data_IF_795852943967
#
_entry.id   IF_795852943967
#
_cell.length_a   1.000
_cell.length_b   1.000
_cell.length_c   1.000
_cell.angle_alpha   90.00
_cell.angle_beta   90.00
_cell.angle_gamma   90.00
#
_symmetry.space_group_name_H-M   'P 1'
#
loop_
_entity.id
_entity.type
_entity.pdbx_description
1 polymer ?
#
# COMPACT_ATOMS: atom_id res chain seq x y z
N UNK A 1 0.64 23.03 12.13
CA UNK A 1 1.08 21.26 11.72
C UNK A 1 0.87 21.56 10.03
N UNK A 2 1.64 20.80 9.40
CA UNK A 2 1.83 20.85 8.05
C UNK A 2 1.10 19.31 7.65
N UNK A 3 0.08 19.23 6.72
CA UNK A 3 -0.43 18.21 6.31
C UNK A 3 0.07 17.42 5.40
N UNK A 4 0.08 16.62 4.99
CA UNK A 4 0.80 15.92 3.72
C UNK A 4 -0.07 15.68 2.55
N UNK A 5 0.13 16.25 1.57
CA UNK A 5 -0.74 16.44 0.26
C UNK A 5 -0.86 14.58 0.03
N UNK A 6 -2.37 14.91 -0.26
CA UNK A 6 -2.32 13.34 -0.93
C UNK A 6 -2.28 13.58 -2.52
N UNK A 7 -1.44 11.78 -3.00
CA UNK A 7 -1.10 11.46 -3.95
C UNK A 7 -1.77 10.55 -4.72
N UNK A 8 -2.15 10.73 -5.86
CA UNK A 8 -3.14 9.50 -6.54
C UNK A 8 -2.11 8.65 -6.92
N UNK A 9 -2.06 7.06 -6.59
CA UNK A 9 -1.58 5.84 -6.78
C UNK A 9 -0.71 5.61 -8.13
N UNK A 10 -1.83 6.06 -8.84
CA UNK A 10 -1.68 6.27 -10.65
C UNK A 10 -0.27 7.26 -10.96
N UNK A 11 -0.17 8.07 -10.32
CA UNK A 11 0.76 9.19 -10.40
C UNK A 11 1.44 9.21 -9.89
N UNK A 12 1.97 7.93 -8.70
CA UNK A 12 3.64 8.35 -8.30
C UNK A 12 4.79 8.13 -8.85
N UNK A 13 5.48 9.08 -8.95
CA UNK A 13 6.78 8.90 -9.54
C UNK A 13 7.44 8.03 -9.19
N UNK A 14 7.82 7.42 -9.72
CA UNK A 14 8.96 5.77 -9.63
C UNK A 14 10.57 6.56 -8.65
N UNK A 15 11.00 7.76 -8.85
CA UNK A 15 12.10 8.29 -8.02
C UNK A 15 11.91 9.15 -6.63
N UNK A 16 10.22 9.08 -6.22
CA UNK A 16 9.94 9.76 -5.53
C UNK A 16 10.09 8.81 -3.86
N UNK A 17 10.44 9.58 -3.09
CA UNK A 17 10.92 8.80 -1.36
C UNK A 17 10.77 9.95 -0.79
N UNK A 18 10.65 8.96 0.79
CA UNK A 18 10.53 9.97 1.90
C UNK A 18 8.74 9.07 2.21
N UNK A 19 8.57 10.36 3.30
CA UNK A 19 7.34 9.95 4.26
C UNK A 19 6.12 10.67 2.69
N UNK A 20 4.82 9.38 2.45
CA UNK A 20 4.11 10.12 1.72
C UNK A 20 2.95 9.86 2.06
N UNK A 21 1.79 10.12 1.64
CA UNK A 21 0.45 9.95 1.64
C UNK A 21 -0.59 9.75 -0.14
N UNK A 22 -0.38 8.19 0.17
CA UNK A 22 -0.69 8.00 -1.15
C UNK A 22 -2.35 7.36 -1.32
N UNK A 23 -3.03 7.54 -2.41
CA UNK A 23 -4.45 6.95 -2.17
C UNK A 23 -5.21 6.58 -3.50
N UNK A 24 -5.16 5.45 -3.39
CA UNK A 24 -6.14 4.68 -4.79
C UNK A 24 -6.61 3.50 -4.40
N UNK A 25 -7.20 3.21 -5.34
CA UNK A 25 -8.30 1.55 -5.80
C UNK A 25 -7.16 0.47 -5.45
N UNK A 26 -6.92 -0.08 -4.69
CA UNK A 26 -6.50 -1.81 -4.39
C UNK A 26 -7.10 -2.69 -6.17
N UNK A 27 -6.09 -3.14 -7.34
CA UNK A 27 -6.24 -3.78 -8.38
C UNK A 27 -6.35 -5.12 -8.21
N UNK A 28 -5.41 -5.31 -7.39
CA UNK A 28 -4.91 -7.11 -6.68
C UNK A 28 -4.03 -6.83 -5.73
N UNK A 29 -4.97 -8.37 -5.17
CA UNK A 29 -4.08 -8.55 -3.64
C UNK A 29 -3.25 -9.95 -3.84
N UNK A 30 -2.50 -10.31 -3.72
CA UNK A 30 -1.42 -11.39 -3.61
C UNK A 30 -0.28 -11.89 -2.34
N UNK A 31 -0.10 -13.29 -2.08
CA UNK A 31 0.51 -13.62 -1.22
C UNK A 31 1.88 -14.66 -1.92
N UNK A 32 2.93 -13.90 -2.27
CA UNK A 32 3.99 -14.33 -2.67
C UNK A 32 5.34 -14.61 -1.27
N UNK A 33 5.50 -15.93 -1.53
CA UNK A 33 6.38 -16.16 -0.23
C UNK A 33 6.48 -15.56 1.33
N UNK A 34 5.09 -15.68 1.52
CA UNK A 34 4.68 -15.12 2.74
C UNK A 34 4.56 -13.80 2.89
N UNK A 35 4.54 -12.84 1.67
CA UNK A 35 4.93 -11.87 1.87
C UNK A 35 3.42 -11.15 1.09
N UNK A 36 2.80 -10.30 1.56
CA UNK A 36 1.62 -9.73 1.01
C UNK A 36 1.57 -8.47 0.03
N UNK A 37 0.79 -8.40 -0.96
CA UNK A 37 1.22 -7.44 -1.62
C UNK A 37 -0.01 -6.65 -1.98
N UNK A 38 -0.36 -5.24 -2.32
CA UNK A 38 -1.63 -4.96 -2.87
C UNK A 38 -0.93 -4.10 -3.84
N UNK A 39 -1.44 -4.37 -4.98
CA UNK A 39 -0.85 -3.49 -5.89
C UNK A 39 -2.31 -2.47 -6.60
N UNK A 40 -1.77 -1.70 -7.27
CA UNK A 40 -2.82 -0.66 -7.26
C UNK A 40 -2.98 -0.49 -9.10
N UNK A 41 -1.67 -0.96 -9.87
CA UNK A 41 -2.07 -1.17 -11.18
C UNK A 41 -1.55 -2.91 -11.78
N UNK A 42 -1.76 -2.44 -13.15
CA UNK A 42 -1.52 -4.11 -13.67
C UNK A 42 0.01 -4.01 -14.04
N UNK A 43 0.82 -3.29 -14.04
CA UNK A 43 2.34 -3.56 -13.86
C UNK A 43 3.11 -3.35 -12.36
N UNK A 44 2.87 -4.36 -12.06
CA UNK A 44 3.27 -4.82 -10.71
C UNK A 44 5.08 -4.05 -10.32
N UNK A 45 5.79 -3.64 -11.81
CA UNK A 45 7.13 -3.42 -11.80
C UNK A 45 7.06 -1.83 -11.93
N UNK A 46 6.02 -1.55 -12.15
CA UNK A 46 6.07 0.62 -12.60
C UNK A 46 4.98 0.99 -11.59
N UNK A 47 3.99 -0.03 -11.44
CA UNK A 47 2.78 0.91 -10.45
C UNK A 47 2.94 0.64 -8.95
N UNK A 48 2.13 1.46 -8.17
CA UNK A 48 2.62 1.66 -7.48
C UNK A 48 2.02 0.49 -5.96
N UNK A 49 2.79 0.03 -5.11
CA UNK A 49 2.64 -0.86 -4.10
C UNK A 49 2.95 -1.18 -3.28
N UNK A 50 1.69 -1.75 -2.52
CA UNK A 50 2.44 -1.68 -0.69
C UNK A 50 2.48 -3.37 -0.50
N UNK A 51 3.69 -3.81 0.43
CA UNK A 51 4.20 -4.93 0.57
C UNK A 51 3.45 -4.92 1.99
N UNK A 52 3.62 -6.30 2.70
CA UNK A 52 2.95 -6.52 3.78
C UNK A 52 4.20 -7.56 3.95
N UNK A 53 5.26 -7.61 5.33
CA UNK A 53 5.83 -8.86 5.58
C UNK A 53 4.97 -9.52 6.50
N UNK A 54 5.73 -11.23 6.58
CA UNK A 54 4.91 -11.89 7.61
C UNK A 54 4.40 -11.44 9.29
N UNK A 55 5.39 -10.66 9.74
CA UNK A 55 5.08 -10.21 10.70
C UNK A 55 3.83 -9.00 10.57
N UNK A 56 4.00 -8.49 9.82
CA UNK A 56 2.96 -6.99 9.70
C UNK A 56 1.75 -7.64 9.53
N UNK A 57 1.63 -8.57 8.95
CA UNK A 57 0.13 -9.26 8.40
C UNK A 57 0.10 -10.26 9.81
N UNK A 58 0.43 -10.14 10.53
CA UNK A 58 0.35 -10.88 12.27
C UNK A 58 -0.71 -9.74 12.40
N UNK A 59 -0.25 -8.75 12.59
CA UNK A 59 -0.89 -7.71 13.35
C UNK A 59 -2.13 -7.07 12.80
N UNK A 60 -2.26 -7.34 11.28
CA UNK A 60 -3.71 -6.93 10.81
C UNK A 60 -4.56 -8.20 11.08
N UNK A 61 -3.65 -9.13 10.93
CA UNK A 61 -4.98 -10.50 11.51
C UNK A 61 -5.23 -9.98 12.79
N UNK A 62 -4.44 -9.81 13.71
CA UNK A 62 -5.12 -9.50 15.34
C UNK A 62 -6.07 -9.02 15.15
N UNK A 63 -6.24 -7.37 14.28
CA UNK A 63 -7.53 -6.55 14.22
C UNK A 63 -8.39 -7.19 13.29
N UNK A 64 -8.42 -8.19 12.86
CA UNK A 64 -9.58 -9.53 12.20
C UNK A 64 -9.38 -8.27 11.01
N UNK A 65 -8.21 -7.81 10.54
CA UNK A 65 -8.24 -7.40 8.85
C UNK A 65 -7.51 -8.46 8.27
N UNK A 66 -8.18 -8.99 7.15
CA UNK A 66 -7.64 -10.02 6.06
C UNK A 66 -6.97 -8.99 5.00
N UNK A 67 -5.58 -8.69 4.63
CA UNK A 67 -4.88 -7.89 4.26
C UNK A 67 -5.41 -7.86 2.54
N UNK A 68 -5.78 -9.80 2.15
CA UNK A 68 -6.25 -9.39 0.76
C UNK A 68 -7.67 -9.01 0.30
N UNK A 69 -8.40 -8.84 1.81
CA UNK A 69 -9.46 -7.87 1.05
C UNK A 69 -9.76 -6.60 0.72
N UNK A 70 -8.02 -6.11 0.68
CA UNK A 70 -8.54 -4.27 0.10
C UNK A 70 -8.91 -4.62 -1.20
N UNK A 71 -8.63 -5.98 -1.70
CA UNK A 71 -9.13 -5.55 -3.32
C UNK A 71 -10.11 -5.10 -4.12
N UNK A 72 -10.35 -4.11 -4.44
CA UNK A 72 -11.00 -3.39 -4.96
C UNK A 72 -11.93 -2.35 -4.52
N UNK A 73 -11.19 -1.94 -2.99
CA UNK A 73 -11.29 -0.99 -2.29
C UNK A 73 -10.57 0.29 -2.37
N UNK A 74 -10.81 1.52 -2.45
CA UNK A 74 -10.30 2.93 -2.56
C UNK A 74 -9.81 2.88 -0.50
N UNK A 75 -7.99 2.88 -0.97
CA UNK A 75 -7.64 3.06 0.30
C UNK A 75 -6.53 4.60 0.17
N UNK A 76 -6.10 5.06 1.45
CA UNK A 76 -5.75 5.53 1.87
C UNK A 76 -3.62 5.05 2.40
N UNK A 77 -2.75 5.30 1.76
CA UNK A 77 -1.92 4.58 2.56
C UNK A 77 -0.32 5.50 2.91
N UNK A 78 -0.02 5.29 4.00
CA UNK A 78 1.22 6.62 4.87
C UNK A 78 1.99 5.54 4.86
N UNK A 79 3.11 6.20 4.37
CA UNK A 79 4.62 5.58 4.82
C UNK A 79 5.36 6.03 4.33
N UNK A 80 6.82 5.27 4.17
CA UNK A 80 7.88 5.59 3.82
C UNK A 80 8.06 5.34 2.16
N UNK A 81 7.78 6.19 1.34
CA UNK A 81 8.31 5.57 0.05
C UNK A 81 9.39 5.02 -0.11
N UNK A 82 9.68 4.12 -1.10
CA UNK A 82 10.89 3.77 -1.94
C UNK A 82 10.85 3.15 -3.57
N UNK A 83 11.69 2.94 -4.21
CA UNK A 83 12.23 2.40 -5.09
C UNK A 83 12.27 1.20 -4.96
N UNK A 84 11.79 -0.06 -5.51
CA UNK A 84 11.70 -0.85 -5.13
C UNK A 84 10.78 -1.96 -6.51
N UNK A 85 11.10 -1.89 -7.50
CA UNK A 85 10.32 -2.56 -8.66
C UNK A 85 9.59 -1.44 -8.80
N UNK A 86 9.49 -0.31 -9.09
CA UNK A 86 8.39 1.05 -9.20
C UNK A 86 8.50 1.58 -7.59
N UNK A 87 7.41 2.62 -7.40
CA UNK A 87 7.19 2.99 -6.37
C UNK A 87 6.33 1.84 -5.35
N UNK A 88 7.08 2.51 -3.75
CA UNK A 88 6.81 1.12 -2.60
C UNK A 88 6.61 1.41 -1.72
N UNK A 89 5.54 1.14 -0.57
CA UNK A 89 5.38 1.27 0.53
C UNK A 89 5.21 0.12 1.25
N UNK A 90 6.10 0.16 2.45
CA UNK A 90 6.09 -1.21 3.08
C UNK A 90 4.78 -1.19 4.08
N UNK A 91 4.19 -1.45 4.42
CA UNK A 91 3.46 -1.29 5.70
C UNK A 91 3.51 -1.89 6.88
N UNK A 92 3.74 -1.74 8.06
CA UNK A 92 4.49 -2.56 9.28
C UNK A 92 2.86 -2.36 10.25
N UNK A 93 2.17 -1.44 10.09
CA UNK A 93 0.71 -1.58 10.89
C UNK A 93 -0.29 -1.30 10.24
N UNK A 94 -1.75 -1.72 10.71
CA UNK A 94 -2.75 -1.34 9.91
C UNK A 94 -3.40 0.10 10.08
N UNK A 95 -2.84 1.13 10.84
CA UNK A 95 -2.86 2.34 11.11
C UNK A 95 -2.59 3.53 9.51
N UNK A 96 -1.57 2.10 8.60
CA UNK A 96 -1.03 2.39 7.78
C UNK A 96 -1.83 2.67 6.78
N UNK A 97 -3.10 2.14 6.48
CA UNK A 97 -3.76 1.85 5.34
C UNK A 97 -5.37 2.44 6.24
N UNK A 98 -5.99 3.02 5.43
CA UNK A 98 -7.26 3.80 5.95
C UNK A 98 -8.13 3.00 4.49
N UNK A 99 -9.44 2.71 4.79
CA UNK A 99 -10.03 2.65 3.62
C UNK A 99 -11.15 3.61 3.76
N UNK A 100 -11.19 4.19 2.41
CA UNK A 100 -11.97 5.31 2.13
C UNK A 100 -13.33 5.20 1.89
N UNK A 101 -13.18 3.66 0.77
CA UNK A 101 -14.09 3.39 -0.17
C UNK A 101 -14.40 1.92 -0.36
N UNK A 102 -15.65 1.65 0.41
CA UNK A 102 -15.66 -0.15 -0.16
C UNK A 102 -15.16 -0.37 -1.52
#
# INVERSE_FOLDING_TARGET
>A
MQAYAVRDAAAVPARLSGFELVEGRVAETATVRKRTYLNFGADWRSDFTVSLAPKARKLFEAEGIDPLSYRGKLVRVRGWLKSYNGPLIEATHPEQIEVIEE
#
